data_IF_906475946774
#
_entry.id   IF_906475946774
#
_cell.length_a   1.000
_cell.length_b   1.000
_cell.length_c   1.000
_cell.angle_alpha   90.00
_cell.angle_beta   90.00
_cell.angle_gamma   90.00
#
_symmetry.space_group_name_H-M   'P 1'
#
loop_
_entity.id
_entity.type
_entity.pdbx_description
1 polymer ?
#
# COMPACT_ATOMS: atom_id res chain seq x y z
N UNK A 1 -13.13 10.56 -10.62
CA UNK A 1 -12.31 9.08 -10.99
C UNK A 1 -11.22 9.26 -9.10
N UNK A 2 -10.82 8.48 -8.70
CA UNK A 2 -10.15 7.67 -7.90
C UNK A 2 -9.17 6.73 -8.06
N UNK A 3 -7.96 7.39 -8.88
CA UNK A 3 -6.66 6.93 -9.10
C UNK A 3 -5.90 6.28 -8.31
N UNK A 4 -5.47 5.16 -8.01
CA UNK A 4 -4.69 4.00 -7.15
C UNK A 4 -2.98 4.52 -7.71
N UNK A 5 -2.19 4.95 -6.90
CA UNK A 5 -0.52 4.03 -7.03
C UNK A 5 -0.42 2.67 -6.74
N UNK A 6 0.47 2.49 -6.82
CA UNK A 6 1.07 0.60 -6.22
C UNK A 6 0.83 0.38 -4.83
N UNK A 7 1.60 2.02 -3.92
CA UNK A 7 1.57 2.35 -2.87
C UNK A 7 0.23 1.79 -1.93
N UNK A 8 -0.77 2.40 -2.82
CA UNK A 8 -2.32 2.07 -2.36
C UNK A 8 -3.09 0.60 -2.61
N UNK A 9 -2.79 0.18 -4.35
CA UNK A 9 -3.31 -0.87 -4.53
C UNK A 9 -3.18 -2.20 -3.68
N UNK A 10 -1.78 -1.86 -3.28
CA UNK A 10 -1.60 -3.23 -2.46
C UNK A 10 -2.50 -4.12 -1.28
N UNK A 11 -3.24 -2.88 -0.55
CA UNK A 11 -4.49 -2.51 0.42
C UNK A 11 -5.58 -2.80 0.25
N UNK A 12 -5.55 -2.46 -1.32
CA UNK A 12 -7.23 -2.90 -1.84
C UNK A 12 -7.21 -3.62 -3.10
N UNK A 13 -6.79 -4.80 -3.43
CA UNK A 13 -6.43 -6.47 -4.47
C UNK A 13 -7.89 -6.62 -4.50
N UNK A 14 -8.38 -7.51 -5.40
CA UNK A 14 -9.38 -8.50 -5.66
C UNK A 14 -9.33 -9.14 -4.72
N UNK A 15 -10.49 -9.18 -4.11
CA UNK A 15 -10.69 -10.27 -2.76
C UNK A 15 -10.68 -9.81 -1.28
N UNK A 16 -10.15 -8.54 -1.46
CA UNK A 16 -10.46 -7.61 -0.21
C UNK A 16 -11.56 -7.04 0.25
N UNK A 17 -12.11 -7.19 1.33
CA UNK A 17 -13.13 -6.49 1.91
C UNK A 17 -12.76 -5.08 2.02
N UNK A 18 -11.59 -4.25 1.78
CA UNK A 18 -11.36 -3.23 1.67
C UNK A 18 -11.39 -2.71 0.13
N UNK A 19 -11.30 -3.27 -0.52
CA UNK A 19 -12.02 -2.91 -2.25
C UNK A 19 -13.75 -3.29 -2.51
N UNK A 20 -14.23 -4.09 -1.63
CA UNK A 20 -15.21 -3.81 -1.62
C UNK A 20 -16.39 -2.75 -1.31
N UNK A 21 -15.60 -2.42 -0.53
CA UNK A 21 -16.02 -0.75 0.69
C UNK A 21 -15.86 0.10 -0.15
N UNK A 22 -14.26 0.42 -0.99
CA UNK A 22 -13.89 1.25 -1.73
C UNK A 22 -14.79 1.26 -3.34
N UNK A 23 -15.31 0.37 -3.66
CA UNK A 23 -16.03 0.05 -4.60
C UNK A 23 -17.65 0.38 -4.39
N UNK A 24 -17.85 -0.20 -3.68
CA UNK A 24 -19.41 0.92 -3.27
C UNK A 24 -19.46 2.10 -2.53
N UNK A 25 -18.37 2.70 -2.37
CA UNK A 25 -18.89 3.72 -1.84
C UNK A 25 -17.88 4.98 -3.37
N UNK A 26 -16.98 4.33 -4.05
CA UNK A 26 -16.95 5.44 -5.22
C UNK A 26 -18.09 5.09 -5.76
N UNK A 27 -18.57 3.83 -5.84
CA UNK A 27 -19.91 3.90 -6.85
C UNK A 27 -21.46 4.81 -6.47
N UNK A 28 -21.15 5.08 -5.10
CA UNK A 28 -22.31 5.73 -4.62
C UNK A 28 -22.20 7.05 -4.69
N UNK A 29 -21.11 7.52 -4.82
CA UNK A 29 -20.50 9.25 -4.91
C UNK A 29 -20.50 9.12 -6.66
N UNK A 30 -20.49 8.16 -7.76
CA UNK A 30 -20.89 8.42 -8.99
C UNK A 30 -19.42 8.77 -9.30
N UNK A 31 -17.92 8.31 -8.77
CA UNK A 31 -16.39 7.93 -8.80
C UNK A 31 -16.59 6.24 -9.24
N UNK A 32 -15.46 6.67 -9.96
CA UNK A 32 -14.97 5.21 -10.81
C UNK A 32 -13.69 4.88 -9.98
N UNK A 33 -12.90 3.55 -10.11
CA UNK A 33 -11.60 3.50 -9.36
C UNK A 33 -11.00 2.91 -10.91
N UNK A 34 -9.78 3.83 -10.41
CA UNK A 34 -9.02 3.02 -11.59
C UNK A 34 -7.47 3.61 -11.30
N UNK A 35 -6.59 2.77 -12.40
CA UNK A 35 -5.12 2.59 -11.59
C UNK A 35 -3.79 2.78 -13.43
N UNK A 36 -2.84 3.27 -13.10
CA UNK A 36 -2.66 3.46 -14.19
C UNK A 36 -1.46 2.01 -15.07
N UNK A 37 -1.33 1.57 -16.35
CA UNK A 37 -0.71 0.69 -16.82
C UNK A 37 0.29 0.33 -16.61
N UNK A 38 1.45 1.50 -15.40
CA UNK A 38 2.85 1.47 -15.52
C UNK A 38 2.20 0.63 -13.64
N UNK A 39 1.41 0.86 -12.67
CA UNK A 39 0.90 0.24 -11.50
C UNK A 39 0.68 -0.61 -11.86
N UNK A 40 -0.23 -1.41 -12.72
CA UNK A 40 -0.71 -2.26 -13.03
C UNK A 40 0.11 -3.49 -13.22
N UNK A 41 1.19 -3.01 -13.90
CA UNK A 41 2.74 -3.77 -14.61
C UNK A 41 3.20 -4.10 -13.47
N UNK A 42 3.39 -2.95 -12.57
CA UNK A 42 4.31 -3.24 -11.37
C UNK A 42 3.57 -4.48 -10.18
N UNK A 43 1.94 -4.26 -9.93
CA UNK A 43 1.85 -5.14 -9.28
C UNK A 43 1.68 -6.86 -10.00
N UNK A 44 1.65 -7.00 -11.01
CA UNK A 44 2.06 -7.92 -11.73
C UNK A 44 2.76 -8.85 -11.64
N UNK A 45 4.16 -7.80 -12.00
CA UNK A 45 5.86 -8.42 -11.63
C UNK A 45 5.51 -8.61 -9.66
N UNK A 46 5.36 -8.16 -9.34
CA UNK A 46 5.32 -7.82 -7.58
C UNK A 46 4.70 -9.26 -7.34
N UNK A 47 3.40 -9.78 -8.07
CA UNK A 47 2.48 -11.28 -7.60
C UNK A 47 3.60 -12.09 -8.40
N UNK A 48 4.12 -12.29 -9.47
CA UNK A 48 5.29 -12.83 -10.03
C UNK A 48 6.16 -13.34 -8.84
N UNK A 49 6.55 -12.49 -8.80
CA UNK A 49 7.86 -12.80 -7.57
C UNK A 49 7.38 -13.42 -6.24
N UNK A 50 6.41 -12.37 -6.06
CA UNK A 50 5.89 -13.20 -4.82
C UNK A 50 5.18 -15.09 -4.57
N UNK A 51 4.41 -15.31 -5.86
CA UNK A 51 4.55 -16.64 -6.53
C UNK A 51 5.70 -17.18 -6.47
N UNK A 52 6.75 -16.66 -7.27
CA UNK A 52 8.12 -17.37 -7.62
C UNK A 52 8.71 -17.42 -6.02
N UNK A 53 8.58 -16.76 -5.09
CA UNK A 53 9.18 -17.12 -3.75
C UNK A 53 8.74 -17.98 -3.06
N UNK A 54 7.50 -18.08 -2.64
CA UNK A 54 6.49 -18.87 -1.93
C UNK A 54 6.93 -20.30 -2.49
N UNK A 55 7.18 -20.44 -4.37
CA UNK A 55 7.00 -21.72 -4.92
C UNK A 55 8.44 -22.72 -4.30
N UNK A 56 9.50 -21.91 -4.38
CA UNK A 56 11.00 -22.12 -4.14
C UNK A 56 10.66 -22.16 -2.36
N UNK A 57 10.21 -21.65 -1.46
CA UNK A 57 9.79 -21.98 0.19
C UNK A 57 9.21 -23.29 -0.01
N UNK A 58 8.21 -23.36 -1.29
CA UNK A 58 7.64 -24.77 -0.69
C UNK A 58 8.17 -25.60 -0.89
N UNK A 59 8.85 -25.90 -2.38
CA UNK A 59 10.46 -26.71 -2.32
C UNK A 59 11.08 -27.07 -1.99
N UNK A 60 11.25 -26.52 -0.94
CA UNK A 60 12.74 -25.77 0.44
C UNK A 60 12.35 -27.02 1.20
N UNK A 61 11.03 -26.76 2.20
CA UNK A 61 9.90 -27.12 2.73
C UNK A 61 9.77 -28.49 2.52
N UNK A 62 9.21 -29.50 0.88
CA UNK A 62 9.11 -30.60 0.80
C UNK A 62 10.31 -31.39 0.77
N UNK A 63 11.69 -30.32 0.88
CA UNK A 63 13.13 -31.36 0.58
C UNK A 63 13.10 -31.63 2.29
N UNK A 64 13.18 -30.82 2.72
CA UNK A 64 12.81 -30.93 4.14
C UNK A 64 12.69 -31.88 4.92
N UNK A 65 11.34 -32.25 4.71
CA UNK A 65 9.99 -32.85 5.01
C UNK A 65 10.90 -34.24 4.80
N UNK A 66 11.06 -34.50 3.06
CA UNK A 66 11.98 -35.32 2.66
C UNK A 66 12.91 -36.37 3.25
N UNK A 67 13.71 -35.73 4.02
CA UNK A 67 14.76 -36.27 4.96
C UNK A 67 14.43 -37.13 5.80
N UNK A 68 12.96 -37.24 6.43
CA UNK A 68 13.00 -37.58 7.94
C UNK A 68 11.62 -38.71 7.53
N UNK A 69 10.92 -38.72 5.96
CA UNK A 69 10.27 -39.77 5.89
C UNK A 69 10.94 -41.03 5.01
N UNK A 70 10.18 -42.35 5.33
CA UNK A 70 10.96 -43.12 4.26
C UNK A 70 11.08 -42.85 2.63
N UNK A 71 11.72 -43.57 1.93
CA UNK A 71 11.43 -43.52 0.22
C UNK A 71 10.32 -43.30 -0.11
N UNK A 72 9.28 -44.16 0.11
CA UNK A 72 8.17 -44.84 -0.38
C UNK A 72 7.05 -43.90 0.37
N UNK A 73 7.07 -42.40 1.46
CA UNK A 73 6.36 -41.89 1.72
C UNK A 73 6.57 -40.31 1.78
N UNK A 74 7.87 -40.27 0.78
CA UNK A 74 8.12 -39.14 0.51
C UNK A 74 6.96 -38.25 -0.22
N UNK A 75 7.37 -36.65 0.11
CA UNK A 75 6.19 -35.99 -1.04
C UNK A 75 6.87 -35.73 -2.13
N UNK A 76 5.72 -36.13 -3.67
CA UNK A 76 6.49 -36.49 -4.70
C UNK A 76 5.82 -34.98 -5.51
N UNK A 77 4.58 -34.72 -5.27
CA UNK A 77 3.88 -33.76 -5.97
C UNK A 77 2.77 -32.95 -4.93
N UNK A 78 2.85 -31.93 -4.46
CA UNK A 78 1.42 -31.34 -4.44
C UNK A 78 1.25 -30.64 -5.60
N UNK A 79 -0.34 -30.60 -5.46
CA UNK A 79 -1.10 -29.70 -6.45
C UNK A 79 -0.81 -28.48 -7.53
N UNK A 80 -0.19 -28.15 -6.85
CA UNK A 80 1.23 -26.99 -6.86
C UNK A 80 2.04 -26.62 -7.48
N UNK A 81 2.99 -28.02 -7.75
CA UNK A 81 4.22 -28.47 -8.58
C UNK A 81 3.58 -27.68 -9.90
N UNK A 82 2.81 -28.06 -10.80
CA UNK A 82 2.78 -28.63 -11.69
C UNK A 82 1.72 -27.23 -12.09
N UNK A 83 1.27 -26.09 -11.33
CA UNK A 83 0.63 -25.27 -12.08
C UNK A 83 1.61 -23.96 -12.81
N UNK A 84 1.47 -23.75 -13.62
CA UNK A 84 2.18 -22.68 -14.44
C UNK A 84 2.15 -21.23 -13.38
N UNK A 85 2.97 -20.77 -12.83
CA UNK A 85 3.12 -19.20 -12.68
C UNK A 85 2.32 -18.33 -13.27
N UNK A 86 2.90 -18.29 -14.50
CA UNK A 86 2.11 -17.26 -15.91
C UNK A 86 0.67 -17.27 -15.79
N UNK A 87 -0.05 -18.83 -15.65
CA UNK A 87 -1.79 -18.39 -14.68
C UNK A 87 -2.08 -17.94 -13.93
N UNK A 88 -1.87 -18.22 -13.20
CA UNK A 88 -2.01 -17.15 -11.66
C UNK A 88 -1.68 -15.90 -11.54
N UNK A 89 -0.95 -15.72 -12.55
CA UNK A 89 0.02 -13.92 -12.70
C UNK A 89 -1.49 -13.18 -13.66
N UNK A 90 -1.66 -14.23 -14.99
CA UNK A 90 -2.65 -13.45 -15.78
C UNK A 90 -4.08 -13.41 -15.26
N UNK A 91 -4.49 -14.72 -14.29
CA UNK A 91 -5.73 -14.40 -13.64
C UNK A 91 -5.45 -13.40 -12.91
N UNK A 92 -4.61 -12.69 -11.84
CA UNK A 92 -4.61 -11.57 -11.34
C UNK A 92 -4.66 -10.08 -11.78
N UNK A 93 -3.73 -10.74 -12.97
CA UNK A 93 -3.79 -9.36 -14.69
C UNK A 93 -5.49 -9.23 -14.67
N UNK A 94 -6.36 -10.13 -15.25
CA UNK A 94 -7.28 -10.08 -15.69
C UNK A 94 -8.49 -9.42 -14.20
N UNK A 95 -8.32 -10.33 -13.33
CA UNK A 95 -9.31 -9.47 -11.85
C UNK A 95 -8.92 -7.83 -11.95
N UNK A 96 -7.54 -7.45 -12.20
CA UNK A 96 -7.00 -6.28 -11.62
C UNK A 96 -8.10 -5.34 -12.62
N UNK A 97 -7.92 -5.78 -13.68
CA UNK A 97 -8.43 -5.05 -15.46
C UNK A 97 -10.00 -5.20 -15.06
N UNK A 98 -10.59 -6.61 -14.27
CA UNK A 98 -11.82 -6.25 -13.99
C UNK A 98 -12.54 -4.98 -12.87
N UNK A 99 -11.53 -4.99 -11.91
CA UNK A 99 -11.87 -3.93 -10.72
C UNK A 99 -11.89 -2.25 -10.96
N UNK A 100 -10.61 -2.33 -11.73
CA UNK A 100 -9.81 -0.75 -12.05
C UNK A 100 -10.10 -0.70 -13.80
N UNK A 101 -10.54 0.39 -14.26
CA UNK A 101 -10.31 1.21 -15.22
C UNK A 101 -9.02 1.26 -15.33
N UNK A 102 -8.09 1.01 -16.42
CA UNK A 102 -6.26 0.79 -16.99
C UNK A 102 -6.31 2.58 -17.71
N UNK A 103 -5.43 2.91 -17.01
CA UNK A 103 -5.09 4.44 -17.72
C UNK A 103 -3.44 4.12 -18.16
N UNK A 104 -4.02 4.49 -19.67
CA UNK A 104 -2.57 4.24 -20.28
C UNK A 104 -1.52 5.61 -20.27
N UNK A 105 -0.34 5.12 -19.71
CA UNK A 105 0.27 6.37 -19.48
C UNK A 105 0.51 6.45 -21.37
N UNK A 106 0.83 8.01 -20.93
CA UNK A 106 0.69 8.87 -22.58
C UNK A 106 2.87 8.39 -22.78
N UNK A 107 3.15 8.72 -24.39
CA UNK A 107 4.05 8.71 -24.42
C UNK A 107 5.16 10.08 -23.88
N UNK A 108 4.10 10.92 -24.35
CA UNK A 108 3.93 12.75 -23.38
C UNK A 108 4.65 12.42 -22.27
N UNK A 109 3.88 11.94 -21.36
CA UNK A 109 4.02 11.68 -19.91
C UNK A 109 5.22 10.89 -19.51
N UNK A 110 5.41 10.19 -20.20
CA UNK A 110 6.59 9.41 -20.28
C UNK A 110 8.10 9.67 -20.44
N UNK A 111 7.80 10.81 -21.53
CA UNK A 111 8.99 11.51 -21.58
C UNK A 111 9.13 12.50 -20.89
N UNK A 112 8.35 13.00 -20.41
CA UNK A 112 8.55 14.44 -19.74
C UNK A 112 8.74 13.81 -18.08
N UNK A 113 8.15 13.01 -17.64
CA UNK A 113 8.61 11.74 -16.50
C UNK A 113 10.10 11.76 -16.59
N UNK A 114 10.64 11.33 -17.65
CA UNK A 114 11.95 10.91 -17.78
C UNK A 114 13.16 11.88 -17.94
N UNK A 115 12.71 12.90 -18.49
CA UNK A 115 13.25 14.71 -18.36
C UNK A 115 13.17 15.45 -16.71
N UNK A 116 12.50 15.10 -16.11
CA UNK A 116 12.21 15.72 -14.68
C UNK A 116 13.20 14.80 -13.51
N UNK A 117 13.30 13.52 -13.93
CA UNK A 117 13.96 12.42 -13.25
C UNK A 117 15.71 12.87 -13.10
N UNK A 118 15.91 13.29 -14.80
CA UNK A 118 16.99 13.93 -15.07
C UNK A 118 17.78 15.11 -14.65
N UNK A 119 16.51 16.22 -14.70
CA UNK A 119 16.81 17.25 -14.26
C UNK A 119 16.57 17.73 -12.53
N UNK A 120 16.23 16.12 -12.09
CA UNK A 120 15.87 16.54 -10.45
C UNK A 120 14.47 16.82 -9.75
N UNK A 121 13.78 17.49 -10.87
CA UNK A 121 12.61 18.28 -11.35
C UNK A 121 11.09 17.44 -10.61
N UNK A 122 10.70 18.03 -9.15
CA UNK A 122 9.73 17.38 -8.35
C UNK A 122 8.32 16.79 -9.55
N UNK A 123 7.76 15.51 -9.18
CA UNK A 123 7.71 14.81 -8.05
C UNK A 123 8.83 14.46 -7.86
N UNK A 124 10.03 14.05 -8.94
CA UNK A 124 11.09 13.29 -8.62
C UNK A 124 12.12 13.69 -7.09
N UNK A 125 12.88 12.49 -7.01
CA UNK A 125 13.40 13.11 -5.79
C UNK A 125 15.05 14.03 -6.10
N UNK A 126 15.37 14.51 -5.16
CA UNK A 126 16.69 15.32 -5.40
C UNK A 126 17.85 14.03 -6.04
N UNK A 127 17.73 12.88 -5.50
CA UNK A 127 19.18 12.20 -5.94
C UNK A 127 18.85 11.61 -7.58
N UNK A 128 17.77 11.94 -8.26
CA UNK A 128 17.14 11.35 -9.46
C UNK A 128 16.94 10.10 -9.44
N UNK A 129 16.12 10.17 -9.12
CA UNK A 129 15.24 8.91 -8.50
C UNK A 129 13.52 9.57 -8.70
N UNK A 130 12.63 8.19 -9.12
CA UNK A 130 11.02 8.93 -9.00
C UNK A 130 9.98 8.95 -11.06
N UNK A 131 11.22 8.85 -11.55
CA UNK A 131 10.73 8.63 -13.37
C UNK A 131 9.25 8.47 -13.26
N UNK A 132 9.42 7.25 -12.56
CA UNK A 132 7.92 6.13 -12.59
C UNK A 132 6.64 6.92 -11.94
N UNK A 133 6.91 7.21 -10.59
CA UNK A 133 5.75 7.83 -9.83
C UNK A 133 5.49 9.13 -10.50
N UNK A 134 6.39 9.72 -10.84
CA UNK A 134 6.16 10.94 -11.98
C UNK A 134 5.40 10.55 -13.16
N UNK A 135 5.53 9.38 -14.02
CA UNK A 135 4.70 9.30 -14.78
C UNK A 135 3.12 8.55 -14.51
N UNK A 136 3.19 8.04 -13.15
CA UNK A 136 1.93 7.80 -12.89
C UNK A 136 1.05 8.87 -12.47
N UNK A 137 1.74 10.06 -11.71
CA UNK A 137 1.08 11.25 -11.66
C UNK A 137 0.66 12.13 -12.51
N UNK A 138 1.64 12.03 -13.75
CA UNK A 138 1.41 12.72 -14.89
C UNK A 138 0.37 12.17 -16.02
N UNK A 139 0.27 11.43 -15.81
CA UNK A 139 -0.78 10.46 -16.27
C UNK A 139 -2.30 10.70 -15.45
N UNK A 140 -2.49 10.71 -14.28
CA UNK A 140 -3.49 11.09 -13.13
C UNK A 140 -4.18 13.06 -13.76
N UNK A 141 -2.58 13.77 -13.41
CA UNK A 141 -2.91 14.72 -14.35
C UNK A 141 -3.69 14.71 -15.45
N UNK A 142 -3.13 14.32 -16.79
CA UNK A 142 -3.93 14.68 -17.78
C UNK A 142 -5.11 14.03 -17.93
N UNK A 143 -5.26 12.96 -16.44
CA UNK A 143 -6.70 12.65 -16.89
C UNK A 143 -7.80 13.34 -16.26
N UNK A 144 -7.47 13.94 -14.81
CA UNK A 144 -7.94 15.23 -14.55
C UNK A 144 -8.70 16.26 -15.62
N UNK A 145 -7.31 16.57 -16.13
CA UNK A 145 -7.64 17.76 -17.29
C UNK A 145 -8.57 17.75 -18.19
N UNK A 146 -8.69 15.76 -18.89
CA UNK A 146 -9.57 15.41 -19.95
C UNK A 146 -11.01 15.39 -19.38
N UNK A 147 -10.85 15.40 -18.28
CA UNK A 147 -12.58 14.88 -17.24
C UNK A 147 -13.00 16.53 -17.50
N UNK A 148 -12.34 17.58 -16.68
CA UNK A 148 -12.88 19.21 -17.13
C UNK A 148 -13.60 19.78 -18.57
N UNK A 149 -12.38 18.94 -19.65
CA UNK A 149 -12.52 19.96 -21.52
C UNK A 149 -13.45 19.08 -21.81
N UNK A 150 -13.94 17.57 -21.21
CA UNK A 150 -15.20 16.74 -21.75
C UNK A 150 -16.78 17.83 -21.32
N UNK A 151 -16.67 17.48 -20.01
CA UNK A 151 -17.87 18.58 -19.35
C UNK A 151 -18.07 19.93 -19.67
N UNK A 152 -16.76 21.09 -19.91
CA UNK A 152 -16.75 21.86 -21.20
C UNK A 152 -17.22 21.72 -21.95
N UNK A 153 -17.11 20.91 -22.81
CA UNK A 153 -17.71 20.50 -23.96
C UNK A 153 -19.30 20.72 -23.91
N UNK A 154 -19.46 19.68 -23.00
CA UNK A 154 -21.23 19.29 -22.85
C UNK A 154 -22.09 20.33 -22.23
N UNK A 155 -21.39 21.27 -21.88
CA UNK A 155 -22.31 22.16 -21.02
C UNK A 155 -22.43 23.67 -22.21
N UNK A 156 -21.41 23.64 -23.04
CA UNK A 156 -21.77 24.09 -24.28
C UNK A 156 -22.84 23.85 -25.47
N UNK A 157 -22.38 22.32 -25.66
CA UNK A 157 -24.03 22.28 -26.36
C UNK A 157 -24.78 21.90 -25.87
N UNK A 158 -25.30 21.61 -24.47
CA UNK A 158 -26.52 21.58 -23.85
C UNK A 158 -26.85 23.27 -23.65
N UNK A 159 -26.66 24.17 -24.35
CA UNK A 159 -26.91 25.75 -23.79
C UNK A 159 -27.43 26.06 -22.16
N UNK A 160 -27.09 25.42 -21.09
CA UNK A 160 -27.16 25.06 -19.75
C UNK A 160 -25.93 26.39 -19.08
N UNK A 161 -26.97 27.28 -19.11
CA UNK A 161 -25.89 28.54 -17.88
C UNK A 161 -25.29 27.08 -16.34
N UNK A 162 -24.16 27.05 -15.96
CA UNK A 162 -23.59 25.88 -15.71
C UNK A 162 -23.75 26.26 -14.13
N UNK A 163 -25.02 25.85 -13.76
CA UNK A 163 -26.00 25.57 -12.53
C UNK A 163 -26.61 24.20 -12.49
N UNK A 164 -25.66 22.82 -12.29
CA UNK A 164 -26.39 21.36 -12.01
C UNK A 164 -25.39 20.48 -11.55
N UNK A 165 -24.33 20.52 -11.91
CA UNK A 165 -23.21 19.65 -11.61
C UNK A 165 -21.55 20.14 -11.53
N UNK A 166 -20.88 20.11 -10.85
CA UNK A 166 -19.98 20.24 -10.91
C UNK A 166 -18.88 19.00 -11.62
N UNK A 167 -17.95 18.74 -12.37
CA UNK A 167 -17.62 17.21 -12.34
C UNK A 167 -16.98 17.02 -11.30
N UNK A 168 -16.98 15.30 -11.14
CA UNK A 168 -16.52 15.01 -9.70
C UNK A 168 -15.06 14.80 -9.72
N UNK A 169 -14.09 15.49 -9.01
CA UNK A 169 -12.79 15.67 -8.85
C UNK A 169 -12.25 14.58 -9.07
N UNK A 170 -10.97 14.47 -9.59
CA UNK A 170 -10.21 13.17 -9.64
C UNK A 170 -9.27 13.36 -8.56
N UNK A 171 -9.26 12.08 -8.09
CA UNK A 171 -8.47 11.73 -6.51
C UNK A 171 -7.37 10.88 -7.18
N UNK A 172 -6.16 11.33 -6.88
CA UNK A 172 -4.87 10.50 -7.07
C UNK A 172 -4.96 10.50 -5.36
N UNK A 173 -4.72 8.76 -4.91
CA UNK A 173 -3.90 8.26 -3.86
C UNK A 173 -2.70 7.94 -4.26
N UNK A 174 -2.16 8.84 -2.94
CA UNK A 174 -0.58 8.10 -2.98
C UNK A 174 0.42 8.01 -1.98
N UNK A 175 0.80 7.32 -1.85
CA UNK A 175 2.25 7.61 -0.18
C UNK A 175 2.90 8.29 -0.76
N UNK A 176 3.45 8.50 -1.74
CA UNK A 176 4.56 8.86 -2.23
C UNK A 176 4.91 10.68 -1.59
N UNK A 177 5.84 10.71 -0.61
CA UNK A 177 6.72 11.36 0.43
C UNK A 177 7.14 13.30 -0.44
N UNK A 178 7.41 12.52 -2.32
CA UNK A 178 7.63 13.82 -3.06
C UNK A 178 6.14 14.39 -3.21
N UNK A 179 4.83 14.22 -2.78
CA UNK A 179 4.29 14.59 -2.58
C UNK A 179 3.94 15.98 -1.66
N UNK A 180 4.86 16.32 -0.51
CA UNK A 180 4.63 16.50 0.58
C UNK A 180 3.23 16.17 1.89
N UNK A 181 2.88 16.88 2.35
CA UNK A 181 1.88 16.94 3.14
C UNK A 181 0.73 17.26 2.12
N UNK A 182 -0.48 16.57 1.28
CA UNK A 182 -1.63 16.99 0.37
C UNK A 182 -2.17 17.72 1.12
N UNK A 183 -3.14 17.82 2.52
CA UNK A 183 -3.67 19.49 3.25
C UNK A 183 -2.95 20.59 3.29
N UNK A 184 -1.52 19.83 3.37
CA UNK A 184 -1.18 21.68 3.28
C UNK A 184 -0.30 21.71 2.16
N UNK A 185 -1.24 22.06 0.78
CA UNK A 185 -0.13 22.59 -0.45
C UNK A 185 0.65 23.61 -0.45
N UNK A 186 0.61 24.06 0.17
CA UNK A 186 1.94 25.33 0.91
C UNK A 186 3.66 24.83 0.46
N UNK A 187 3.18 23.45 1.23
CA UNK A 187 4.09 22.61 1.43
C UNK A 187 4.97 21.89 0.21
N UNK A 188 4.14 21.81 -0.89
CA UNK A 188 4.34 21.15 -2.34
C UNK A 188 5.61 22.42 -3.38
N UNK A 189 6.34 21.87 -4.02
CA UNK A 189 7.50 22.20 -4.66
C UNK A 189 6.11 23.27 -5.45
N UNK A 190 6.51 24.81 -5.92
CA UNK A 190 6.09 25.81 -6.57
C UNK A 190 5.20 25.20 -7.70
N UNK A 191 6.02 24.60 -8.86
CA UNK A 191 5.87 23.75 -9.89
C UNK A 191 4.80 23.47 -9.80
N UNK A 192 4.92 22.06 -8.93
CA UNK A 192 3.62 21.12 -8.85
C UNK A 192 2.36 22.13 -8.17
N UNK A 193 2.51 23.08 -7.23
CA UNK A 193 1.33 23.62 -7.11
C UNK A 193 0.22 24.39 -8.36
N UNK A 194 1.36 25.21 -9.15
CA UNK A 194 0.64 25.43 -10.81
C UNK A 194 -0.02 24.62 -11.04
N UNK A 195 0.70 23.38 -11.24
CA UNK A 195 0.30 22.46 -12.56
C UNK A 195 -1.22 21.96 -11.86
N UNK A 196 -0.96 21.65 -10.14
CA UNK A 196 -2.65 21.19 -9.87
C UNK A 196 -3.28 22.23 -9.28
N UNK A 197 -3.17 23.85 -9.38
CA UNK A 197 -4.38 24.32 -9.57
C UNK A 197 -4.66 24.91 -10.76
N UNK A 198 -4.26 24.40 -11.82
CA UNK A 198 -4.92 24.47 -13.19
C UNK A 198 -5.43 23.07 -13.76
N UNK A 199 -5.66 21.61 -12.58
CA UNK A 199 -6.16 20.90 -13.06
C UNK A 199 -7.12 20.22 -11.74
N UNK A 200 -8.35 20.14 -11.97
CA UNK A 200 -9.23 19.27 -10.79
C UNK A 200 -8.96 17.97 -10.05
N UNK A 201 -7.63 17.81 -9.88
CA UNK A 201 -6.90 16.74 -9.45
C UNK A 201 -6.55 16.86 -7.55
N UNK A 202 -6.96 16.12 -7.23
CA UNK A 202 -7.06 16.14 -5.62
C UNK A 202 -6.44 14.76 -5.27
N UNK A 203 -4.77 14.99 -4.29
CA UNK A 203 -4.32 14.35 -3.96
C UNK A 203 -4.47 14.20 -2.21
N UNK A 204 -4.25 12.90 -1.94
CA UNK A 204 -4.49 12.27 -1.25
C UNK A 204 -3.56 11.37 -0.90
N UNK A 205 -3.51 10.82 0.44
CA UNK A 205 -2.50 9.95 1.10
C UNK A 205 -2.59 8.50 1.23
N UNK A 206 -4.13 8.67 1.54
CA UNK A 206 -5.15 7.38 1.87
C UNK A 206 -5.87 6.44 1.24
N UNK A 207 -6.80 5.58 1.26
CA UNK A 207 -7.83 5.69 0.86
C UNK A 207 -9.22 5.83 2.01
N UNK A 208 -8.56 5.52 2.95
CA UNK A 208 -9.36 6.45 4.26
C UNK A 208 -10.42 8.19 3.81
N UNK A 209 -8.99 8.68 3.89
CA UNK A 209 -8.60 10.22 3.38
C UNK A 209 -9.64 10.48 2.10
N UNK A 210 -9.74 9.70 1.03
CA UNK A 210 -10.34 9.60 -0.17
C UNK A 210 -11.70 8.93 -0.10
N UNK A 211 -12.01 8.41 0.92
CA UNK A 211 -13.45 8.22 0.96
C UNK A 211 -13.47 9.39 1.77
N UNK A 212 -13.61 9.77 2.56
CA UNK A 212 -14.07 10.98 3.05
C UNK A 212 -14.10 12.03 2.17
N UNK A 213 -13.17 12.07 1.26
CA UNK A 213 -13.26 12.94 -0.20
C UNK A 213 -14.16 13.36 -0.70
N UNK A 214 -14.45 12.38 -0.90
CA UNK A 214 -16.52 12.04 -1.82
C UNK A 214 -17.33 12.40 -1.00
N UNK A 215 -17.26 12.57 0.26
CA UNK A 215 -18.56 12.81 1.60
C UNK A 215 -18.92 11.20 1.46
N UNK A 216 -17.92 10.39 1.74
CA UNK A 216 -18.23 8.99 2.81
C UNK A 216 -18.03 9.17 3.85
N UNK A 217 -19.47 8.52 4.89
CA UNK A 217 -19.71 8.67 6.17
C UNK A 217 -18.44 8.43 6.69
N UNK A 218 -17.68 9.75 7.44
CA UNK A 218 -16.13 9.59 8.23
C UNK A 218 -16.01 10.14 9.41
N UNK A 219 -14.85 9.30 9.97
CA UNK A 219 -14.82 10.15 11.58
C UNK A 219 -13.78 9.64 12.03
N UNK A 220 -12.69 10.91 13.01
CA UNK A 220 -12.06 10.76 13.24
C UNK A 220 -12.18 10.30 15.09
N UNK A 221 -11.63 9.03 15.73
CA UNK A 221 -11.53 8.07 16.56
C UNK A 221 -10.64 8.07 17.56
N UNK A 222 -10.79 7.88 19.04
CA UNK A 222 -9.71 7.46 19.58
C UNK A 222 -9.06 6.07 19.14
N UNK A 223 -8.25 5.77 18.11
CA UNK A 223 -7.39 5.25 18.29
C UNK A 223 -7.12 3.73 19.58
N UNK A 224 -7.10 4.17 20.40
CA UNK A 224 -6.71 3.11 21.83
C UNK A 224 -7.62 2.24 21.74
N UNK A 225 -9.30 1.94 21.70
CA UNK A 225 -10.15 1.04 20.93
C UNK A 225 -10.12 0.31 20.34
N UNK A 226 -8.94 0.36 19.19
CA UNK A 226 -8.57 -0.24 18.36
C UNK A 226 -7.12 -0.99 18.90
N UNK A 227 -6.44 -0.37 18.97
CA UNK A 227 -4.71 -0.60 19.34
C UNK A 227 -5.06 -1.39 20.55
N UNK A 228 -5.71 -1.08 21.71
CA UNK A 228 -5.64 -2.01 22.79
C UNK A 228 -6.22 -3.42 22.40
N UNK A 229 -6.60 -3.95 21.51
CA UNK A 229 -7.56 -5.11 21.38
C UNK A 229 -6.34 -6.82 21.08
N UNK A 230 -6.71 -7.70 21.55
CA UNK A 230 -5.50 -8.79 21.64
C UNK A 230 -4.89 -9.35 19.92
N UNK A 231 -7.12 -9.10 19.34
CA UNK A 231 -6.51 -9.68 17.86
C UNK A 231 -5.37 -8.13 16.92
N UNK A 232 -5.46 -7.19 17.02
CA UNK A 232 -4.74 -6.09 16.39
C UNK A 232 -3.40 -6.08 16.93
N UNK A 233 -3.08 -6.45 18.34
CA UNK A 233 -1.47 -6.72 18.71
C UNK A 233 -0.92 -7.72 18.14
N UNK A 234 -1.78 -9.05 17.88
CA UNK A 234 -1.44 -10.45 17.44
C UNK A 234 -1.01 -9.51 16.26
N UNK A 235 -1.77 -9.40 15.24
CA UNK A 235 -1.58 -9.04 13.85
C UNK A 235 -0.14 -8.03 13.73
N UNK A 236 -0.34 -6.89 14.55
CA UNK A 236 0.88 -5.80 14.97
C UNK A 236 2.70 -6.94 15.05
N UNK A 237 2.20 -7.75 16.03
CA UNK A 237 3.15 -8.54 16.37
C UNK A 237 3.64 -9.21 15.86
N UNK A 238 2.94 -10.08 14.51
CA UNK A 238 3.58 -10.33 12.84
C UNK A 238 4.24 -9.86 12.14
N UNK A 239 3.26 -9.02 12.02
CA UNK A 239 3.85 -7.78 11.00
C UNK A 239 5.30 -7.00 11.33
N UNK A 240 5.32 -6.74 12.62
CA UNK A 240 6.69 -6.07 13.15
C UNK A 240 7.79 -7.50 13.19
N UNK A 241 7.25 -8.61 13.32
CA UNK A 241 8.29 -9.41 13.38
C UNK A 241 8.61 -9.88 11.74
N UNK A 242 7.86 -9.97 11.03
CA UNK A 242 8.73 -10.08 9.16
C UNK A 242 9.31 -8.90 8.42
N UNK A 243 8.82 -8.10 9.22
CA UNK A 243 9.80 -6.63 8.97
C UNK A 243 11.24 -6.62 9.09
N UNK A 244 11.34 -7.00 10.95
CA UNK A 244 12.29 -6.97 11.50
C UNK A 244 12.78 -8.40 10.94
N UNK A 245 12.71 -9.79 10.61
CA UNK A 245 13.40 -10.85 9.99
C UNK A 245 13.65 -10.47 8.24
N UNK A 246 13.24 -9.64 7.51
CA UNK A 246 13.86 -8.97 6.17
C UNK A 246 14.75 -8.28 6.46
N UNK A 247 15.15 -7.31 7.43
CA UNK A 247 16.48 -6.45 7.91
C UNK A 247 17.45 -6.99 8.14
N UNK A 248 17.03 -8.24 9.27
CA UNK A 248 18.48 -8.98 9.92
C UNK A 248 18.87 -10.38 9.07
N UNK A 249 18.50 -10.58 8.22
CA UNK A 249 18.63 -11.89 7.19
C UNK A 249 18.14 -11.64 5.21
N UNK A 250 19.30 -11.96 4.97
CA UNK A 250 18.73 -12.12 3.50
C UNK A 250 18.19 -13.40 3.16
N UNK A 251 18.15 -14.79 4.75
CA UNK A 251 17.15 -15.69 4.30
C UNK A 251 15.58 -15.39 3.91
N UNK A 252 15.23 -16.65 3.26
CA UNK A 252 13.70 -16.24 3.34
C UNK A 252 13.01 -16.54 4.38
N UNK A 253 11.75 -15.23 4.09
CA UNK A 253 10.89 -15.13 4.89
C UNK A 253 10.19 -15.80 5.98
N UNK A 254 10.73 -17.12 6.37
CA UNK A 254 9.69 -18.52 6.55
C UNK A 254 10.64 -19.60 7.42
N UNK A 255 11.84 -18.84 7.77
CA UNK A 255 13.00 -19.92 8.57
C UNK A 255 13.00 -18.88 10.05
N UNK A 256 11.62 -19.27 10.79
CA UNK A 256 11.73 -19.21 12.25
C UNK A 256 13.17 -19.33 12.57
N UNK A 257 13.93 -18.62 13.15
CA UNK A 257 15.10 -19.12 13.79
C UNK A 257 14.61 -19.40 15.38
N UNK A 258 14.48 -20.25 16.10
CA UNK A 258 14.24 -20.54 17.54
C UNK A 258 14.89 -19.33 18.20
N UNK A 259 15.83 -18.85 18.09
CA UNK A 259 16.70 -17.65 18.65
C UNK A 259 16.01 -16.35 18.49
N UNK A 260 15.43 -15.69 17.43
CA UNK A 260 14.92 -14.84 17.43
C UNK A 260 13.32 -14.52 18.38
N UNK A 261 13.18 -13.69 19.11
CA UNK A 261 12.42 -13.71 19.76
C UNK A 261 12.00 -12.20 19.82
N UNK A 262 10.74 -11.63 19.44
CA UNK A 262 10.06 -10.03 19.46
C UNK A 262 8.81 -10.50 20.26
N UNK A 263 8.91 -9.27 21.17
CA UNK A 263 8.14 -9.10 22.24
C UNK A 263 6.83 -8.28 21.87
N UNK A 264 6.17 -8.28 22.20
CA UNK A 264 4.60 -7.80 21.92
C UNK A 264 5.06 -6.07 21.91
N UNK A 265 4.65 -5.45 20.64
CA UNK A 265 4.47 -4.10 20.21
C UNK A 265 3.93 -3.39 21.65
N UNK A 266 5.16 -2.37 21.64
CA UNK A 266 4.50 -1.26 22.74
C UNK A 266 4.37 0.19 22.10
N UNK A 267 3.14 0.19 22.39
CA UNK A 267 2.61 1.68 21.53
C UNK A 267 3.18 2.99 22.02
N UNK A 268 4.39 3.77 21.64
CA UNK A 268 4.98 5.15 21.81
C UNK A 268 4.38 6.38 21.67
N UNK A 269 3.44 6.04 20.76
CA UNK A 269 2.48 7.35 20.12
C UNK A 269 1.67 7.05 19.45
N UNK A 270 0.35 7.35 19.65
CA UNK A 270 -0.73 7.33 18.71
C UNK A 270 -1.57 8.01 18.26
N UNK A 271 -1.93 8.06 16.81
CA UNK A 271 -2.68 9.09 16.13
C UNK A 271 -3.79 9.39 16.38
N UNK A 272 -4.83 9.72 16.17
CA UNK A 272 -6.33 9.32 16.17
C UNK A 272 -6.36 8.49 15.36
N UNK A 273 -7.23 7.40 14.69
CA UNK A 273 -7.91 6.78 13.83
C UNK A 273 -9.23 7.85 13.00
N UNK A 274 -8.92 7.85 11.70
CA UNK A 274 -10.05 8.16 10.94
C UNK A 274 -11.00 6.69 10.10
N UNK A 275 -11.94 6.70 10.86
CA UNK A 275 -12.53 5.91 10.25
C UNK A 275 -14.00 5.74 9.25
N UNK A 276 -13.79 5.02 8.62
CA UNK A 276 -15.18 5.09 7.71
C UNK A 276 -15.99 3.81 7.94
N UNK A 277 -17.78 3.97 8.14
CA UNK A 277 -18.37 3.12 8.27
C UNK A 277 -19.16 2.31 6.73
N UNK A 278 -19.57 1.50 6.76
CA UNK A 278 -20.65 0.89 5.56
C UNK A 278 -20.60 -0.43 5.24
N UNK A 279 -21.83 -0.98 4.97
CA UNK A 279 -22.22 -2.28 3.92
C UNK A 279 -21.93 -3.42 5.25
N UNK A 280 -21.85 -2.84 6.80
CA UNK A 280 -21.97 -3.64 7.54
C UNK A 280 -20.67 -3.88 8.51
N UNK A 281 -19.66 -3.14 7.16
CA UNK A 281 -18.08 -2.86 7.78
C UNK A 281 -17.53 -1.80 8.49
N UNK A 282 -16.23 -1.53 8.93
CA UNK A 282 -15.76 -0.42 9.75
C UNK A 282 -14.38 -0.92 9.39
N UNK A 283 -14.34 0.75 8.27
CA UNK A 283 -12.54 0.71 7.93
C UNK A 283 -12.08 1.46 8.33
N UNK A 284 -10.67 1.05 9.55
CA UNK A 284 -10.09 2.70 9.87
C UNK A 284 -8.37 2.42 9.43
N UNK A 285 -8.32 3.96 9.38
CA UNK A 285 -6.70 4.06 9.19
C UNK A 285 -6.36 4.70 10.29
N UNK A 286 -4.96 4.12 11.18
CA UNK A 286 -4.53 4.68 12.26
C UNK A 286 -3.04 4.78 11.63
N UNK A 287 -2.56 5.64 11.69
CA UNK A 287 -0.81 6.19 12.48
C UNK A 287 -0.37 6.33 13.44
N UNK A 288 0.91 5.65 14.09
CA UNK A 288 1.30 5.38 14.92
C UNK A 288 2.91 4.61 15.44
N UNK A 289 3.78 5.12 16.46
CA UNK A 289 4.87 4.89 16.33
C UNK A 289 4.93 3.59 17.16
N UNK A 290 5.03 2.31 17.05
CA UNK A 290 5.35 1.71 18.05
C UNK A 290 6.41 0.83 18.04
N UNK A 291 7.09 0.36 19.50
CA UNK A 291 8.46 -0.33 19.70
C UNK A 291 8.06 -1.48 20.23
N UNK A 292 9.32 -2.65 19.52
CA UNK A 292 8.80 -3.84 19.85
C UNK A 292 11.24 -3.91 20.83
N UNK A 293 10.91 -5.10 21.11
CA UNK A 293 12.27 -5.82 21.93
C UNK A 293 12.39 -6.99 20.97
N UNK A 294 13.49 -7.07 20.76
CA UNK A 294 14.05 -8.33 20.15
C UNK A 294 15.26 -8.73 20.55
N UNK A 295 15.23 -10.08 20.48
CA UNK A 295 16.19 -11.03 21.42
C UNK A 295 17.04 -11.59 20.10
N UNK A 296 18.09 -11.47 19.71
CA UNK A 296 18.89 -12.14 18.73
C UNK A 296 20.71 -12.86 19.36
N UNK A 297 20.37 -14.16 19.10
CA UNK A 297 21.28 -15.00 19.42
C UNK A 297 22.84 -14.48 18.35
N UNK A 298 22.56 -14.16 17.08
CA UNK A 298 23.20 -13.46 16.50
C UNK A 298 23.27 -12.38 16.08
N UNK A 299 24.73 -11.60 15.96
CA UNK A 299 24.41 -10.53 15.66
C UNK A 299 23.83 -9.99 13.74
N UNK A 300 23.17 -8.90 13.42
CA UNK A 300 22.68 -8.94 12.34
C UNK A 300 23.87 -8.03 11.65
N UNK A 301 23.95 -8.23 10.31
CA UNK A 301 25.50 -7.71 9.36
C UNK A 301 24.88 -6.49 9.27
N UNK A 302 26.08 -5.15 9.82
CA UNK A 302 25.74 -3.41 9.40
C UNK A 302 25.41 -3.12 10.95
N UNK A 303 25.60 -3.64 12.00
CA UNK A 303 25.47 -2.74 13.58
C UNK A 303 26.39 -2.87 14.32
N UNK A 304 26.64 -1.91 14.96
CA UNK A 304 28.51 -1.73 15.44
C UNK A 304 28.69 -2.77 16.58
N UNK A 305 29.65 -3.33 17.25
CA UNK A 305 30.21 -4.26 17.64
C UNK A 305 29.67 -3.82 19.30
N UNK A 306 28.51 -4.16 19.76
CA UNK A 306 28.30 -4.17 20.93
C UNK A 306 29.29 -4.70 21.72
N UNK A 307 29.97 -4.12 23.24
CA UNK A 307 30.96 -4.99 24.06
C UNK A 307 30.59 -5.76 24.77
N UNK A 308 29.06 -6.45 24.56
CA UNK A 308 28.73 -7.58 25.39
C UNK A 308 28.55 -9.03 25.02
N UNK A 309 29.09 -9.80 25.08
CA UNK A 309 29.28 -11.15 24.73
C UNK A 309 27.63 -11.42 25.51
N UNK A 310 26.97 -12.31 24.63
CA UNK A 310 25.60 -12.77 24.87
C UNK A 310 24.68 -12.35 23.80
N UNK A 311 23.13 -13.00 23.70
CA UNK A 311 22.26 -12.54 23.23
C UNK A 311 22.11 -11.09 22.88
N UNK A 312 22.07 -10.31 21.78
CA UNK A 312 21.60 -9.25 21.53
C UNK A 312 20.18 -8.50 21.61
N UNK A 313 19.77 -7.65 22.49
CA UNK A 313 18.60 -7.11 22.50
C UNK A 313 18.50 -5.76 21.90
N UNK A 314 17.96 -6.16 21.11
CA UNK A 314 17.53 -4.94 19.83
C UNK A 314 16.78 -4.19 20.20
N UNK A 315 16.29 -2.67 19.89
CA UNK A 315 14.73 -2.35 20.05
C UNK A 315 14.45 -1.81 18.65
N UNK A 316 13.72 -2.61 18.18
CA UNK A 316 12.97 -1.48 16.75
C UNK A 316 11.92 -0.59 17.39
N UNK A 317 12.17 0.46 16.99
CA UNK A 317 11.37 1.34 16.89
C UNK A 317 10.36 1.69 14.87
N UNK A 318 9.41 1.58 14.89
CA UNK A 318 8.43 1.78 13.51
C UNK A 318 7.37 2.54 13.61
N UNK A 319 7.06 3.77 12.80
CA UNK A 319 6.13 4.14 12.37
C UNK A 319 5.63 3.63 11.78
N UNK A 320 4.52 3.44 12.02
CA UNK A 320 3.55 2.33 11.04
C UNK A 320 1.92 2.69 10.91
N UNK A 321 1.67 3.14 9.94
CA UNK A 321 0.28 3.00 9.27
C UNK A 321 -0.25 1.78 8.98
N UNK A 322 -1.32 1.56 9.85
CA UNK A 322 -2.53 0.47 9.74
C UNK A 322 -3.92 0.78 9.27
N UNK A 323 -4.05 0.18 8.39
CA UNK A 323 -5.77 -0.03 7.66
C UNK A 323 -6.23 -1.28 8.34
N UNK A 324 -7.19 -1.15 9.07
CA UNK A 324 -7.92 -2.15 10.03
C UNK A 324 -9.24 -2.30 9.17
N UNK A 325 -9.82 -3.56 8.53
CA UNK A 325 -11.04 -3.53 8.64
C UNK A 325 -11.62 -4.43 10.03
N UNK A 326 -12.65 -3.98 10.42
CA UNK A 326 -13.71 -4.44 11.42
C UNK A 326 -14.95 -4.74 10.93
N UNK A 327 -15.80 -5.89 11.04
CA UNK A 327 -17.11 -6.39 11.26
C UNK A 327 -18.15 -5.32 11.99
N UNK A 328 -19.26 -6.02 11.71
CA UNK A 328 -20.39 -4.89 12.85
C UNK A 328 -20.23 -5.45 14.20
N UNK A 329 -19.62 -6.30 14.83
CA UNK A 329 -19.40 -7.23 16.06
C UNK A 329 -18.13 -6.00 16.56
N UNK A 330 -17.50 -5.50 15.50
CA UNK A 330 -16.54 -4.74 15.90
C UNK A 330 -14.90 -5.43 16.06
N UNK A 331 -15.35 -6.78 15.36
CA UNK A 331 -13.73 -7.75 15.45
C UNK A 331 -13.27 -7.60 14.33
N UNK A 332 -11.73 -7.32 14.70
CA UNK A 332 -10.53 -7.20 13.29
C UNK A 332 -10.48 -8.24 12.22
N UNK A 333 -11.63 -8.47 11.17
CA UNK A 333 -10.83 -9.52 10.10
C UNK A 333 -10.30 -9.31 9.14
N UNK A 334 -9.54 -7.92 9.58
CA UNK A 334 -8.56 -8.08 8.22
C UNK A 334 -7.25 -6.98 9.29
N UNK A 335 -6.38 -6.66 9.07
CA UNK A 335 -5.51 -5.50 8.97
C UNK A 335 -4.08 -5.70 8.44
N UNK A 336 -3.79 -4.42 7.71
CA UNK A 336 -2.56 -4.46 6.84
C UNK A 336 -1.90 -3.49 7.29
N UNK A 337 -0.52 -3.27 7.49
CA UNK A 337 0.60 -2.82 8.47
C UNK A 337 1.75 -2.16 7.12
N UNK A 338 1.74 -1.25 6.91
CA UNK A 338 2.75 -0.55 5.80
C UNK A 338 4.09 0.03 7.46
N UNK A 339 4.77 0.19 7.01
CA UNK A 339 6.57 0.87 8.07
C UNK A 339 6.62 1.70 6.89
N UNK A 340 6.64 3.42 7.58
CA UNK A 340 6.62 4.28 7.30
C UNK A 340 8.87 4.85 7.53
N UNK A 341 9.09 4.30 8.44
CA UNK A 341 10.21 4.49 8.80
C UNK A 341 10.74 3.10 9.75
N UNK A 342 11.78 2.39 10.15
CA UNK A 342 12.35 1.46 11.00
C UNK A 342 13.47 1.77 11.59
N UNK A 343 13.43 2.31 12.64
CA UNK A 343 14.77 2.25 13.39
C UNK A 343 15.30 1.12 14.39
N UNK A 344 16.44 0.68 14.31
CA UNK A 344 16.94 -0.69 14.91
C UNK A 344 17.95 0.22 15.83
N UNK A 345 17.77 -0.09 17.21
CA UNK A 345 19.30 0.41 17.88
C UNK A 345 19.34 -0.69 19.01
N UNK A 346 20.62 -0.34 19.55
CA UNK A 346 21.00 -1.77 20.62
C UNK A 346 20.46 -0.43 21.84
#
# INVERSE_FOLDING_TARGET
>A
MIILDTNQLHRVLPGNPTLTLLTAAANRCGHTLAITDIVLREMVRQRREGLTQARKALEAAQREVNKYVRPASRVVSSTWSDRPTELETDLFEAELRQAFTVLHTDPEDALEALKREADRRPPCKANGEGGRDTAIYLTALRAARKNDDLESVQSRIAGKASGGTRPLPVIFVTEDKGFSDPKNRTAFAPELREEIADAPLTLRLDVVSALAEIGYPSQWVDAKSITERDDFRGMLREAVTRETLGMLSPAPREAFPEWVRTRPPRLRRLGKAHQCKGGGLTLSMLTGTWSSGIFTRNRPDGLSPSTIKGDYRLRITADITALVVQDESGDVIEAEFSSTSVTITD
#
